data_IF_155003142201
#
_entry.id   IF_155003142201
#
_cell.length_a   1.000
_cell.length_b   1.000
_cell.length_c   1.000
_cell.angle_alpha   90.00
_cell.angle_beta   90.00
_cell.angle_gamma   90.00
#
_symmetry.space_group_name_H-M   'P 1'
#
loop_
_entity.id
_entity.type
_entity.pdbx_description
1 polymer ?
#
# COMPACT_ATOMS: atom_id res chain seq x y z
N UNK A 1 -0.14 4.23 -4.90
CA UNK A 1 -0.15 5.44 -5.96
C UNK A 1 0.67 6.96 -5.44
N UNK A 2 0.23 6.98 -4.35
CA UNK A 2 0.22 8.58 -3.63
C UNK A 2 2.22 8.50 -3.33
N UNK A 3 2.75 7.56 -3.54
CA UNK A 3 4.24 7.39 -3.81
C UNK A 3 4.55 7.65 -5.02
N UNK A 4 4.15 8.06 -5.41
CA UNK A 4 5.08 8.04 -7.08
C UNK A 4 5.27 9.24 -7.65
N UNK A 5 5.19 10.31 -6.96
CA UNK A 5 5.66 11.82 -6.74
C UNK A 5 4.87 13.07 -7.53
N UNK A 6 3.14 12.39 -8.31
CA UNK A 6 2.40 13.37 -8.42
C UNK A 6 1.15 13.54 -7.94
N UNK A 7 1.58 15.16 -7.82
CA UNK A 7 0.75 15.48 -6.69
C UNK A 7 -1.46 15.66 -7.07
N UNK A 8 -1.62 15.53 -8.98
CA UNK A 8 -3.10 15.62 -9.43
C UNK A 8 -2.97 13.81 -9.54
N UNK A 9 -3.44 13.34 -8.78
CA UNK A 9 -4.45 11.83 -9.10
C UNK A 9 -5.77 11.74 -9.04
N UNK A 10 -6.48 10.65 -10.45
CA UNK A 10 -7.72 10.95 -10.83
C UNK A 10 -7.86 9.32 -10.65
N UNK A 11 -8.91 8.94 -9.94
CA UNK A 11 -9.71 7.82 -10.42
C UNK A 11 -10.73 7.36 -10.86
N UNK A 12 -10.80 6.87 -11.91
CA UNK A 12 -11.96 6.62 -13.26
C UNK A 12 -12.61 5.98 -12.77
N UNK A 13 -13.95 5.81 -12.65
CA UNK A 13 -15.04 4.75 -12.40
C UNK A 13 -15.57 4.67 -13.80
N UNK A 14 -15.67 3.61 -14.52
CA UNK A 14 -16.24 3.33 -16.19
C UNK A 14 -17.86 2.34 -15.45
N UNK A 15 -18.85 2.63 -16.18
CA UNK A 15 -19.80 2.22 -15.72
C UNK A 15 -20.99 2.55 -14.96
N UNK A 16 -21.92 1.83 -15.50
CA UNK A 16 -23.12 2.30 -13.60
C UNK A 16 -23.13 1.41 -12.35
N UNK A 17 -22.80 2.02 -11.59
CA UNK A 17 -22.27 1.24 -10.52
C UNK A 17 -23.79 0.93 -9.90
N UNK A 18 -24.69 1.11 -10.69
CA UNK A 18 -26.27 0.41 -10.07
C UNK A 18 -26.57 -0.83 -10.88
N UNK A 19 -25.54 -1.00 -11.67
CA UNK A 19 -26.33 -2.25 -12.53
C UNK A 19 -25.17 -3.18 -11.71
N UNK A 20 -24.61 -3.17 -10.56
CA UNK A 20 -23.65 -3.97 -10.09
C UNK A 20 -24.32 -4.35 -8.35
N UNK A 21 -24.22 -5.78 -8.14
CA UNK A 21 -24.71 -5.83 -7.25
C UNK A 21 -24.06 -5.72 -5.74
N UNK A 22 -22.94 -4.98 -6.40
CA UNK A 22 -22.46 -4.29 -5.46
C UNK A 22 -22.03 -3.08 -5.09
N UNK A 23 -23.73 -2.38 -5.72
CA UNK A 23 -23.94 -0.92 -6.10
C UNK A 23 -23.09 -0.25 -4.48
N UNK A 24 -23.65 -0.55 -3.61
CA UNK A 24 -23.21 -0.31 -2.27
C UNK A 24 -22.22 0.20 -1.96
N UNK A 25 -21.34 -0.70 -1.82
CA UNK A 25 -20.22 -1.13 -2.03
C UNK A 25 -18.72 0.34 -2.87
N UNK A 26 -19.15 -0.14 -3.68
CA UNK A 26 -18.79 0.59 -4.89
C UNK A 26 -18.88 2.17 -4.45
N UNK A 27 -20.35 2.78 -4.06
CA UNK A 27 -19.96 4.31 -3.95
C UNK A 27 -19.91 4.38 -2.74
N UNK A 28 -19.56 3.92 -1.59
CA UNK A 28 -18.58 4.00 -0.25
C UNK A 28 -17.37 3.94 -0.65
N UNK A 29 -16.83 2.96 -1.25
CA UNK A 29 -15.31 2.72 -1.87
C UNK A 29 -15.11 4.18 -2.87
N UNK A 30 -15.75 4.38 -3.77
CA UNK A 30 -15.43 6.10 -4.23
C UNK A 30 -15.40 6.90 -3.44
N UNK A 31 -16.69 7.52 -2.73
CA UNK A 31 -16.49 8.38 -1.46
C UNK A 31 -15.26 8.12 -0.54
N UNK A 32 -14.64 7.24 -0.21
CA UNK A 32 -13.42 7.02 0.64
C UNK A 32 -12.33 7.53 0.01
N UNK A 33 -12.19 6.88 -1.34
CA UNK A 33 -11.12 7.81 -2.46
C UNK A 33 -11.13 8.78 -2.64
N UNK A 34 -12.42 9.39 -2.96
CA UNK A 34 -12.62 10.99 -3.16
C UNK A 34 -12.13 11.59 -1.68
N UNK A 35 -12.60 11.47 -0.28
CA UNK A 35 -12.72 12.41 0.63
C UNK A 35 -11.39 12.39 1.52
N UNK A 36 -11.32 10.70 2.03
CA UNK A 36 -10.07 10.02 2.80
C UNK A 36 -9.12 9.77 1.97
N UNK A 37 -8.93 9.91 0.72
CA UNK A 37 -7.61 9.48 0.01
C UNK A 37 -7.28 10.95 -0.40
N UNK A 38 -8.25 11.96 -1.20
CA UNK A 38 -7.98 12.58 -1.80
C UNK A 38 -7.97 12.81 -3.24
N UNK A 39 -8.29 11.67 -4.15
CA UNK A 39 -8.67 11.82 -5.35
C UNK A 39 -9.56 12.63 -5.84
N UNK A 40 -9.39 12.66 -7.09
CA UNK A 40 -10.41 13.51 -8.32
C UNK A 40 -11.34 12.19 -8.84
N UNK A 41 -12.38 11.94 -8.45
CA UNK A 41 -13.43 10.76 -8.50
C UNK A 41 -13.94 10.95 -9.74
N UNK A 42 -13.68 10.59 -10.84
CA UNK A 42 -14.28 11.09 -12.20
C UNK A 42 -15.40 9.65 -12.44
N UNK A 43 -16.45 9.96 -12.96
CA UNK A 43 -17.53 9.11 -13.35
C UNK A 43 -17.92 9.08 -14.78
N UNK A 44 -17.98 8.22 -15.72
CA UNK A 44 -18.27 7.56 -16.97
C UNK A 44 -19.40 6.45 -17.16
N UNK A 45 -20.01 6.91 -17.97
CA UNK A 45 -20.86 5.63 -18.23
C UNK A 45 -20.69 4.24 -19.17
N UNK A 46 -19.83 4.75 -19.78
CA UNK A 46 -18.97 3.64 -20.80
C UNK A 46 -17.90 3.89 -21.64
N UNK A 47 -17.38 3.36 -22.45
CA UNK A 47 -15.41 3.38 -22.59
C UNK A 47 -15.83 4.25 -23.70
N UNK A 48 -16.79 4.91 -23.95
CA UNK A 48 -16.82 6.01 -24.82
C UNK A 48 -17.09 7.55 -24.67
N UNK A 49 -17.75 7.37 -23.66
CA UNK A 49 -17.81 8.64 -23.00
C UNK A 49 -16.20 8.74 -22.26
N UNK A 50 -15.87 7.69 -21.44
CA UNK A 50 -14.52 7.91 -21.27
C UNK A 50 -13.14 8.45 -22.46
N UNK A 51 -13.39 7.81 -23.25
CA UNK A 51 -12.38 8.25 -24.68
C UNK A 51 -12.98 9.68 -24.88
N UNK A 52 -14.18 9.85 -24.53
CA UNK A 52 -14.83 11.40 -24.63
C UNK A 52 -13.68 12.54 -22.97
N UNK A 53 -14.17 12.18 -22.40
CA UNK A 53 -13.51 12.53 -21.37
C UNK A 53 -12.13 12.62 -21.41
N UNK A 54 -11.24 11.63 -22.02
CA UNK A 54 -9.83 11.65 -22.13
C UNK A 54 -9.43 12.73 -23.26
N UNK A 55 -10.00 12.72 -24.40
CA UNK A 55 -9.79 13.69 -25.02
C UNK A 55 -9.91 15.36 -24.73
N UNK A 56 -11.23 15.38 -23.73
CA UNK A 56 -11.56 16.81 -23.14
C UNK A 56 -10.08 17.39 -22.25
N UNK A 57 -9.87 16.30 -21.15
CA UNK A 57 -8.45 16.33 -20.71
C UNK A 57 -7.53 16.99 -20.79
N UNK A 58 -6.80 16.25 -22.53
CA UNK A 58 -5.88 16.19 -23.29
C UNK A 58 -5.85 17.73 -23.75
N UNK A 59 -6.83 17.64 -24.32
CA UNK A 59 -7.05 19.27 -25.18
C UNK A 59 -6.87 20.31 -23.82
N UNK A 60 -7.70 20.34 -22.53
CA UNK A 60 -7.06 21.17 -21.34
C UNK A 60 -5.61 21.13 -21.11
N UNK A 61 -5.29 20.35 -20.57
CA UNK A 61 -3.38 20.05 -19.83
C UNK A 61 -2.86 20.85 -21.60
N UNK A 62 -2.91 20.21 -22.84
CA UNK A 62 -2.38 21.20 -23.61
C UNK A 62 -2.62 22.77 -23.93
N UNK A 63 -3.67 23.07 -24.30
CA UNK A 63 -4.00 24.40 -24.07
C UNK A 63 -3.47 25.11 -22.74
N UNK A 64 -3.54 24.45 -21.41
CA UNK A 64 -2.92 25.32 -20.01
C UNK A 64 -1.55 25.48 -20.39
N UNK A 65 -1.11 24.22 -20.82
CA UNK A 65 0.83 25.11 -20.72
C UNK A 65 1.03 25.70 -22.33
N UNK A 66 0.75 25.40 -23.42
CA UNK A 66 1.03 26.26 -24.54
C UNK A 66 0.95 27.88 -23.97
N UNK A 67 -0.54 27.81 -23.34
CA UNK A 67 -0.84 29.60 -22.53
C UNK A 67 -0.03 29.96 -21.89
N UNK A 68 0.48 29.04 -21.04
CA UNK A 68 1.29 29.57 -19.60
C UNK A 68 3.03 29.86 -20.39
N UNK A 69 3.24 28.91 -21.23
CA UNK A 69 4.80 29.09 -21.56
C UNK A 69 5.40 30.70 -21.88
N UNK A 70 4.32 31.72 -22.13
CA UNK A 70 4.11 33.02 -22.21
C UNK A 70 4.99 33.66 -20.91
N UNK A 71 4.79 33.31 -20.19
CA UNK A 71 5.15 33.88 -18.81
C UNK A 71 6.38 33.12 -18.34
N UNK A 72 7.17 33.90 -18.17
CA UNK A 72 8.80 33.44 -17.42
C UNK A 72 8.78 32.24 -15.62
N UNK A 73 8.61 30.99 -16.11
CA UNK A 73 8.77 30.08 -15.29
C UNK A 73 9.93 30.58 -14.44
N UNK A 74 9.56 31.23 -13.19
CA UNK A 74 10.35 31.02 -12.27
C UNK A 74 11.11 29.62 -11.89
N UNK A 75 12.23 29.65 -12.32
CA UNK A 75 13.12 28.36 -12.10
C UNK A 75 12.77 27.49 -10.92
N UNK A 76 12.17 28.16 -9.84
CA UNK A 76 12.02 27.22 -8.14
C UNK A 76 10.87 26.47 -7.78
N UNK A 77 10.02 26.65 -9.09
CA UNK A 77 8.44 25.67 -8.65
C UNK A 77 9.26 24.18 -9.16
N UNK A 78 9.04 23.05 -8.80
CA UNK A 78 9.48 21.97 -9.17
C UNK A 78 8.99 21.57 -10.13
N UNK A 79 8.75 21.41 -11.36
CA UNK A 79 8.18 21.20 -12.76
C UNK A 79 8.54 20.01 -12.50
N UNK A 80 7.36 18.65 -12.71
CA UNK A 80 6.84 17.50 -12.61
C UNK A 80 7.94 16.60 -13.15
N UNK A 81 8.41 15.28 -12.20
CA UNK A 81 9.43 14.41 -12.76
C UNK A 81 9.51 14.06 -14.26
N UNK A 82 10.60 14.03 -14.42
CA UNK A 82 10.80 13.42 -16.10
C UNK A 82 9.69 12.24 -16.20
N UNK A 83 9.33 11.55 -17.71
CA UNK A 83 8.87 10.47 -17.59
C UNK A 83 9.80 9.16 -17.24
N UNK A 84 11.40 9.33 -17.33
CA UNK A 84 11.91 8.19 -17.03
C UNK A 84 12.57 8.13 -14.93
N UNK A 85 12.79 9.14 -14.81
CA UNK A 85 12.12 9.16 -13.20
C UNK A 85 11.11 9.38 -12.53
N UNK A 86 9.80 9.43 -12.98
CA UNK A 86 8.36 8.97 -12.79
C UNK A 86 8.07 7.31 -12.93
N UNK A 87 8.61 6.67 -14.07
CA UNK A 87 8.67 5.33 -14.33
C UNK A 87 9.71 4.66 -13.26
N UNK A 88 10.89 4.90 -12.92
CA UNK A 88 11.44 4.62 -11.70
C UNK A 88 10.84 4.81 -10.42
N UNK A 89 10.75 5.61 -10.56
CA UNK A 89 9.76 5.98 -8.90
C UNK A 89 9.21 4.81 -8.46
N UNK A 90 8.09 4.87 -9.61
CA UNK A 90 7.00 3.50 -9.55
C UNK A 90 7.86 2.04 -9.60
N UNK A 91 8.56 1.64 -10.30
CA UNK A 91 9.19 0.47 -10.22
C UNK A 91 10.16 0.22 -8.75
N UNK A 92 10.22 1.28 -8.12
CA UNK A 92 11.12 1.55 -7.06
C UNK A 92 10.30 1.25 -5.52
N UNK A 93 8.98 1.49 -6.01
CA UNK A 93 7.72 1.56 -4.84
C UNK A 93 7.09 0.19 -5.06
N UNK A 94 7.18 -1.07 -6.41
CA UNK A 94 7.20 -2.12 -6.54
C UNK A 94 7.88 -3.02 -5.40
N UNK A 95 9.16 -2.75 -5.15
CA UNK A 95 9.96 -3.60 -4.69
C UNK A 95 9.66 -3.92 -3.17
N UNK A 96 9.60 -4.65 -3.14
CA UNK A 96 9.46 -5.56 -1.78
C UNK A 96 11.06 -6.00 -1.37
N UNK A 97 11.23 -5.77 0.27
CA UNK A 97 11.90 -6.23 0.76
C UNK A 97 11.89 -7.50 1.67
N UNK A 98 12.78 -8.41 2.27
CA UNK A 98 12.57 -10.03 2.81
C UNK A 98 11.56 -9.37 4.54
N UNK A 99 12.05 -8.46 4.97
CA UNK A 99 10.84 -7.72 5.86
C UNK A 99 9.68 -7.55 5.42
N UNK A 100 9.33 -6.52 4.58
CA UNK A 100 7.68 -6.87 3.71
C UNK A 100 6.92 -8.14 3.64
N UNK A 101 7.81 -9.00 2.99
CA UNK A 101 6.97 -10.36 2.83
C UNK A 101 7.01 -11.23 4.10
N UNK A 102 7.83 -10.80 4.65
CA UNK A 102 7.81 -11.87 6.54
C UNK A 102 6.34 -11.23 7.44
N UNK A 103 6.51 -9.47 7.20
CA UNK A 103 5.37 -8.87 7.61
C UNK A 103 3.77 -9.48 6.91
N UNK A 104 3.88 -9.29 5.94
CA UNK A 104 2.42 -10.15 5.14
C UNK A 104 2.38 -11.37 5.72
N UNK A 105 3.73 -12.13 5.49
CA UNK A 105 3.33 -13.39 6.14
C UNK A 105 2.52 -14.02 7.53
N UNK A 106 3.81 -13.09 8.50
CA UNK A 106 2.72 -13.07 10.27
C UNK A 106 1.48 -12.27 9.93
N UNK A 107 0.99 -11.43 9.58
CA UNK A 107 -0.53 -10.81 9.23
C UNK A 107 -1.62 -11.85 8.63
N UNK A 108 -0.93 -13.05 8.04
CA UNK A 108 -1.78 -14.63 7.99
C UNK A 108 -2.39 -15.43 9.12
N UNK A 109 -1.18 -14.94 10.65
CA UNK A 109 -1.58 -15.78 11.46
C UNK A 109 -2.52 -15.22 12.07
N UNK A 110 -3.67 -16.09 12.86
CA UNK A 110 -4.34 -15.88 13.59
C UNK A 110 -3.99 -15.00 14.92
N UNK A 111 -4.41 -14.09 14.84
CA UNK A 111 -4.35 -13.06 16.52
C UNK A 111 -3.02 -12.39 16.18
N UNK A 112 -2.70 -11.94 14.65
CA UNK A 112 -1.29 -11.69 14.75
C UNK A 112 -1.84 -9.86 13.56
N UNK A 113 -2.11 -8.83 14.71
CA UNK A 113 -2.46 -7.64 13.78
C UNK A 113 -0.99 -6.98 13.03
N UNK A 114 -1.54 -6.03 12.31
CA UNK A 114 0.00 -5.19 12.19
C UNK A 114 0.70 -4.36 12.91
N UNK A 115 0.26 -4.12 13.94
CA UNK A 115 1.02 -3.55 15.28
C UNK A 115 2.08 -4.94 16.03
N UNK A 116 1.62 -6.17 15.61
CA UNK A 116 1.92 -7.41 16.21
C UNK A 116 3.08 -7.71 15.29
N UNK A 117 2.73 -7.61 13.66
CA UNK A 117 3.33 -7.91 13.17
C UNK A 117 4.77 -6.79 13.01
N UNK A 118 4.80 -5.71 13.31
CA UNK A 118 5.84 -4.41 13.21
C UNK A 118 6.47 -4.88 14.82
N UNK A 119 6.05 -5.01 15.67
CA UNK A 119 6.85 -5.40 16.94
C UNK A 119 7.98 -6.67 16.40
N UNK A 120 7.17 -7.51 15.84
CA UNK A 120 8.60 -8.91 15.50
C UNK A 120 9.64 -8.30 15.03
N UNK A 121 8.68 -7.63 13.72
CA UNK A 121 10.43 -7.14 12.65
C UNK A 121 11.25 -6.22 13.60
N UNK A 122 10.69 -5.47 14.54
CA UNK A 122 11.71 -4.93 15.34
C UNK A 122 12.77 -5.37 16.12
N UNK A 123 12.68 -6.39 16.03
CA UNK A 123 13.52 -7.62 17.13
C UNK A 123 13.98 -8.79 15.46
N UNK A 124 13.44 -9.30 15.39
CA UNK A 124 13.45 -10.05 14.68
C UNK A 124 13.31 -9.54 12.93
N UNK A 125 14.13 -8.86 11.97
CA UNK A 125 13.50 -8.34 10.77
C UNK A 125 13.28 -9.14 9.72
N UNK A 126 13.99 -11.10 9.89
CA UNK A 126 13.61 -12.29 9.28
C UNK A 126 13.04 -12.67 9.22
N UNK A 127 12.63 -13.71 8.76
CA UNK A 127 12.35 -15.32 9.40
C UNK A 127 13.48 -16.15 9.59
N UNK A 128 14.77 -15.95 9.06
CA UNK A 128 15.86 -16.65 9.37
C UNK A 128 16.34 -15.92 10.87
N UNK A 129 16.42 -14.55 11.08
CA UNK A 129 16.88 -14.41 12.27
C UNK A 129 14.97 -14.76 13.81
N UNK A 130 14.30 -14.74 13.30
CA UNK A 130 13.38 -15.06 14.01
C UNK A 130 13.53 -16.88 14.56
N UNK A 131 13.81 -17.38 13.59
CA UNK A 131 14.16 -18.77 13.68
C UNK A 131 15.49 -18.84 14.24
N UNK A 132 16.52 -18.98 13.96
CA UNK A 132 17.77 -18.93 15.26
C UNK A 132 17.48 -17.90 16.39
N UNK A 133 16.71 -17.33 16.46
CA UNK A 133 16.21 -17.22 18.23
C UNK A 133 15.46 -18.37 18.93
N UNK A 134 14.53 -19.10 18.61
CA UNK A 134 13.53 -20.13 18.39
C UNK A 134 14.89 -21.48 18.77
N UNK A 135 15.96 -21.47 17.66
CA UNK A 135 16.98 -22.55 17.93
C UNK A 135 17.65 -22.04 19.46
N UNK A 136 18.09 -21.44 19.37
CA UNK A 136 18.54 -21.02 20.52
C UNK A 136 18.33 -21.57 22.17
N UNK A 137 16.81 -21.49 22.42
CA UNK A 137 15.96 -21.73 22.86
C UNK A 137 15.17 -23.79 22.74
N UNK A 138 15.81 -23.97 22.13
CA UNK A 138 15.29 -25.41 21.75
C UNK A 138 15.30 -26.34 23.06
N UNK A 139 14.37 -27.48 23.17
CA UNK A 139 13.95 -28.20 23.68
C UNK A 139 13.51 -27.68 25.34
N UNK A 140 12.85 -26.48 25.45
CA UNK A 140 12.10 -26.10 26.10
C UNK A 140 10.44 -25.49 25.20
N UNK A 141 10.05 -26.23 24.78
CA UNK A 141 8.55 -25.31 23.82
C UNK A 141 7.76 -24.97 24.68
N UNK A 142 7.71 -24.61 26.28
CA UNK A 142 7.03 -23.73 26.34
C UNK A 142 7.59 -22.18 26.22
N UNK A 143 9.08 -21.87 26.56
CA UNK A 143 9.89 -20.80 26.54
C UNK A 143 9.51 -20.49 24.78
N UNK A 144 10.06 -21.37 24.04
CA UNK A 144 9.49 -21.17 22.41
C UNK A 144 8.15 -20.36 22.46
N UNK A 145 6.82 -20.65 22.77
CA UNK A 145 5.98 -20.65 22.79
C UNK A 145 5.52 -19.29 23.15
N UNK A 146 6.65 -18.75 24.38
CA UNK A 146 6.20 -17.45 25.06
C UNK A 146 7.13 -16.37 24.73
N UNK A 147 8.60 -16.81 24.38
CA UNK A 147 9.80 -15.77 23.97
C UNK A 147 9.26 -14.11 23.36
N UNK A 148 8.20 -14.67 22.18
CA UNK A 148 7.91 -12.96 21.95
C UNK A 148 7.04 -12.27 22.60
N UNK A 149 6.13 -13.04 23.53
CA UNK A 149 5.21 -11.74 24.41
C UNK A 149 6.66 -11.72 25.44
N UNK A 150 6.75 -12.47 25.85
CA UNK A 150 8.03 -11.91 26.84
C UNK A 150 8.68 -10.41 27.10
N UNK A 151 9.35 -10.56 25.39
CA UNK A 151 10.18 -9.70 25.17
C UNK A 151 9.50 -7.99 24.74
N UNK A 152 7.60 -8.24 24.15
CA UNK A 152 6.93 -7.05 23.34
C UNK A 152 5.75 -7.17 24.10
N UNK A 153 5.36 -6.22 25.47
CA UNK A 153 3.89 -5.84 25.88
C UNK A 153 2.59 -5.74 24.55
N UNK A 154 3.05 -5.75 23.28
CA UNK A 154 1.88 -5.47 22.23
C UNK A 154 1.71 -7.33 21.57
N UNK A 155 2.37 -8.32 22.27
CA UNK A 155 2.36 -9.64 21.66
C UNK A 155 1.98 -10.29 22.48
N UNK A 156 0.46 -10.56 22.69
CA UNK A 156 -0.41 -11.46 22.97
C UNK A 156 0.25 -12.97 22.94
N UNK A 157 0.25 -13.69 24.20
CA UNK A 157 0.18 -14.97 23.80
C UNK A 157 -0.10 -15.79 23.36
N UNK A 158 -1.64 -16.03 22.39
CA UNK A 158 -1.78 -16.53 21.68
C UNK A 158 -1.18 -16.02 20.19
N UNK A 159 -1.13 -15.04 19.36
CA UNK A 159 0.35 -14.65 19.09
C UNK A 159 1.31 -15.06 18.64
N UNK A 160 1.88 -14.68 19.55
CA UNK A 160 3.76 -15.70 20.47
C UNK A 160 3.26 -16.78 19.80
N UNK A 161 2.52 -17.87 20.46
CA UNK A 161 2.37 -19.40 20.46
C UNK A 161 2.14 -19.87 18.77
N UNK A 162 0.96 -18.66 17.93
CA UNK A 162 0.93 -19.40 16.85
C UNK A 162 2.05 -18.90 16.22
N UNK A 163 2.49 -17.46 15.94
CA UNK A 163 4.19 -17.12 15.39
C UNK A 163 4.83 -18.48 15.55
N UNK A 164 5.18 -18.97 16.54
CA UNK A 164 6.43 -20.05 17.23
C UNK A 164 5.73 -21.20 15.97
N UNK A 165 4.41 -21.60 16.10
CA UNK A 165 4.17 -23.12 14.93
C UNK A 165 4.27 -22.75 13.95
N UNK A 166 4.13 -21.50 13.37
CA UNK A 166 4.33 -20.85 11.91
C UNK A 166 6.12 -21.47 11.64
N UNK A 167 6.90 -20.64 12.39
CA UNK A 167 8.11 -20.18 12.14
C UNK A 167 9.09 -22.00 12.23
N UNK A 168 8.40 -22.26 13.49
CA UNK A 168 9.50 -23.43 13.82
C UNK A 168 8.79 -24.64 14.13
N UNK A 169 7.79 -25.06 14.10
CA UNK A 169 6.71 -26.62 14.25
C UNK A 169 6.68 -26.76 13.25
N UNK A 170 7.21 -26.24 11.72
CA UNK A 170 6.33 -26.76 10.66
C UNK A 170 6.83 -28.08 10.22
#
# INVERSE_FOLDING_TARGET
MWRCGLQKLIYLIEGDPNSSEAAESIKTAAFTTEILEGFDVQRTSSVADTVKKYGHLTHAITHYYTTQSSHSFDKSERICPSYEEFIKTCQDLEKMTVSDVFALQLMQVPQVTEEVALAVLDMYPTVLSLARAYSEIEGDVRAQEDMLRNQSKAIGAGASRNIYKLVWRS
#
